data_IF_693067646265
#
_entry.id   IF_693067646265
#
_cell.length_a   1.000
_cell.length_b   1.000
_cell.length_c   1.000
_cell.angle_alpha   90.00
_cell.angle_beta   90.00
_cell.angle_gamma   90.00
#
_symmetry.space_group_name_H-M   'P 1'
#
loop_
_entity.id
_entity.type
_entity.pdbx_description
1 polymer ?
#
# COMPACT_ATOMS: atom_id res chain seq x y z
N UNK A 1 -13.33 13.93 -0.74
CA UNK A 1 -14.80 13.86 -0.24
C UNK A 1 -15.02 14.60 1.29
N UNK A 2 -15.98 15.55 1.35
CA UNK A 2 -16.18 15.61 2.42
C UNK A 2 -16.85 14.31 3.32
N UNK A 3 -16.34 13.73 4.18
CA UNK A 3 -16.83 12.60 4.46
C UNK A 3 -18.24 12.73 5.41
N UNK A 4 -18.72 11.66 4.59
CA UNK A 4 -19.93 11.39 5.19
C UNK A 4 -19.93 10.29 5.87
N UNK A 5 -20.30 10.19 7.71
CA UNK A 5 -20.04 8.79 8.36
C UNK A 5 -21.08 8.15 8.18
N UNK A 6 -22.18 8.60 7.87
CA UNK A 6 -23.22 7.72 7.00
C UNK A 6 -22.97 6.81 6.36
N UNK A 7 -22.45 6.83 5.36
CA UNK A 7 -21.99 5.96 3.94
C UNK A 7 -20.19 5.48 4.12
N UNK A 8 -19.81 5.63 5.28
CA UNK A 8 -18.25 5.78 5.15
C UNK A 8 -18.23 4.10 5.26
N UNK A 9 -18.87 3.51 5.88
CA UNK A 9 -18.52 1.90 6.21
C UNK A 9 -19.21 1.17 4.45
N UNK A 10 -19.62 2.15 3.58
CA UNK A 10 -20.03 1.45 1.76
C UNK A 10 -18.65 1.86 1.32
N UNK A 11 -17.51 2.28 1.48
CA UNK A 11 -16.70 3.40 0.70
C UNK A 11 -15.44 2.24 0.64
N UNK A 12 -14.89 1.96 -0.22
CA UNK A 12 -14.10 0.64 -0.29
C UNK A 12 -12.56 1.42 -0.52
N UNK A 13 -11.59 0.86 0.14
CA UNK A 13 -10.49 1.02 0.24
C UNK A 13 -10.02 1.43 -1.16
N UNK A 14 -9.27 2.33 -1.43
CA UNK A 14 -8.69 2.18 -2.85
C UNK A 14 -7.83 0.91 -3.21
N UNK A 15 -7.24 0.34 -2.93
CA UNK A 15 -6.89 -1.32 -3.42
C UNK A 15 -7.98 -2.30 -3.13
N UNK A 16 -9.10 -1.97 -2.51
CA UNK A 16 -10.27 -2.86 -2.60
C UNK A 16 -10.67 -2.70 -4.24
N UNK A 17 -11.05 -1.39 -4.63
CA UNK A 17 -11.32 -1.33 -5.68
C UNK A 17 -10.50 -2.10 -7.29
N UNK A 18 -9.10 -2.06 -6.68
CA UNK A 18 -8.13 -2.37 -7.63
C UNK A 18 -8.46 -3.91 -7.67
N UNK A 19 -8.59 -4.59 -6.21
CA UNK A 19 -8.55 -6.02 -5.93
C UNK A 19 -9.87 -6.45 -6.97
N UNK A 20 -10.76 -5.46 -6.90
CA UNK A 20 -12.13 -6.12 -7.53
C UNK A 20 -12.21 -6.27 -8.91
N UNK A 21 -11.42 -5.35 -9.58
CA UNK A 21 -11.18 -5.09 -11.06
C UNK A 21 -9.96 -5.69 -11.30
N UNK A 22 -9.57 -6.37 -10.63
CA UNK A 22 -8.41 -7.54 -11.64
C UNK A 22 -8.74 -8.24 -11.19
N UNK A 23 -10.06 -8.86 -9.97
CA UNK A 23 -10.21 -10.26 -9.95
C UNK A 23 -10.29 -11.45 -11.06
N UNK A 24 -11.07 -10.56 -12.25
CA UNK A 24 -10.83 -11.31 -13.51
C UNK A 24 -9.52 -11.96 -14.23
N UNK A 25 -8.38 -11.21 -13.70
CA UNK A 25 -7.16 -11.74 -14.11
C UNK A 25 -6.68 -12.58 -13.16
N UNK A 26 -7.43 -13.43 -12.22
CA UNK A 26 -6.05 -14.14 -11.37
C UNK A 26 -6.33 -15.51 -11.79
N UNK A 27 -5.34 -16.22 -11.83
CA UNK A 27 -5.58 -17.86 -11.95
C UNK A 27 -5.25 -18.53 -10.80
N UNK A 28 -5.54 -19.58 -11.31
CA UNK A 28 -5.79 -20.39 -10.33
C UNK A 28 -4.80 -21.10 -9.15
N UNK A 29 -3.40 -20.64 -9.68
CA UNK A 29 -1.91 -20.22 -8.89
C UNK A 29 -2.41 -19.27 -7.78
N UNK A 30 -2.90 -18.28 -8.12
CA UNK A 30 -2.96 -16.94 -7.33
C UNK A 30 -3.51 -17.41 -5.96
N UNK A 31 -2.85 -17.27 -5.00
CA UNK A 31 -2.98 -17.95 -3.47
C UNK A 31 -3.48 -16.21 -2.67
N UNK A 32 -1.90 -15.41 -2.97
CA UNK A 32 -2.34 -14.12 -2.20
C UNK A 32 -3.01 -13.11 -2.65
N UNK A 33 -3.69 -12.22 -1.79
CA UNK A 33 -4.56 -11.03 -1.70
C UNK A 33 -3.98 -10.31 -2.93
N UNK A 34 -5.17 -9.64 -4.37
CA UNK A 34 -4.63 -8.49 -4.99
C UNK A 34 -4.28 -7.49 -4.19
N UNK A 35 -5.00 -6.72 -3.23
CA UNK A 35 -4.42 -6.05 -1.91
C UNK A 35 -3.81 -6.71 -1.15
N UNK A 36 -2.63 -6.02 -0.41
CA UNK A 36 -1.77 -6.49 0.73
C UNK A 36 -1.20 -4.80 1.28
N UNK A 37 -1.37 -4.88 2.16
CA UNK A 37 -0.65 -3.91 2.77
C UNK A 37 0.62 -4.01 3.60
N UNK A 38 1.46 -2.90 4.31
CA UNK A 38 2.45 -3.63 5.44
C UNK A 38 2.50 -2.31 6.56
N UNK A 39 2.52 -2.68 7.83
CA UNK A 39 2.37 -1.64 8.65
C UNK A 39 0.98 -0.48 8.90
N UNK A 40 0.14 -0.65 7.66
CA UNK A 40 -1.09 0.76 7.47
C UNK A 40 -1.86 0.35 8.45
N UNK A 41 -2.26 -0.36 9.30
CA UNK A 41 -3.04 -0.43 10.47
C UNK A 41 -2.01 0.35 11.65
N UNK A 42 -0.93 -0.36 11.45
CA UNK A 42 -0.42 1.05 12.65
C UNK A 42 -0.22 2.27 12.08
N UNK A 43 -0.31 2.76 10.98
CA UNK A 43 -0.38 4.28 9.92
C UNK A 43 -1.55 5.16 10.69
N UNK A 44 -2.58 4.41 11.19
CA UNK A 44 -4.36 5.25 11.80
C UNK A 44 -4.93 5.54 10.69
N UNK A 45 -4.49 5.10 9.63
CA UNK A 45 -5.04 5.07 8.06
C UNK A 45 -5.71 3.47 7.68
N UNK A 46 -6.42 3.19 8.34
CA UNK A 46 -7.12 1.70 7.75
C UNK A 46 -8.09 1.51 6.61
N UNK A 47 -7.70 2.66 5.38
CA UNK A 47 -8.29 2.07 4.64
C UNK A 47 -7.84 0.62 4.02
N UNK A 48 -8.47 -0.53 4.26
CA UNK A 48 -7.87 -1.73 4.03
C UNK A 48 -9.23 -2.49 4.12
N UNK A 49 -10.51 -1.92 4.34
CA UNK A 49 -12.12 -2.39 4.34
C UNK A 49 -12.26 -2.59 2.82
N UNK A 50 -12.97 -3.86 2.50
CA UNK A 50 -13.30 -3.89 1.70
C UNK A 50 -14.84 -3.15 1.06
N UNK A 51 -15.43 -1.95 1.53
CA UNK A 51 -16.68 -1.44 1.62
C UNK A 51 -17.66 -2.33 1.60
N UNK A 52 -18.64 -2.06 0.28
CA UNK A 52 -19.84 -2.33 0.04
C UNK A 52 -19.15 -3.62 -1.36
N UNK A 53 -18.04 -3.84 -1.63
CA UNK A 53 -17.43 -4.56 -2.33
C UNK A 53 -17.46 -6.47 -1.37
N UNK A 54 -17.65 -7.26 -2.02
CA UNK A 54 -17.46 -8.21 -1.44
C UNK A 54 -16.28 -8.74 -0.42
N UNK A 55 -16.35 -9.30 0.65
CA UNK A 55 -15.36 -8.83 1.68
C UNK A 55 -13.86 -9.73 1.25
N UNK A 56 -13.78 -10.34 0.28
CA UNK A 56 -12.62 -10.98 -0.34
C UNK A 56 -11.60 -10.16 -1.00
N UNK A 57 -11.87 -8.90 -1.43
CA UNK A 57 -11.36 -7.58 -1.76
C UNK A 57 -10.67 -6.84 -0.54
N UNK A 58 -10.59 -7.05 0.82
CA UNK A 58 -10.42 -6.60 1.84
C UNK A 58 -9.00 -6.77 1.92
N UNK A 59 -8.10 -5.49 2.22
CA UNK A 59 -6.25 -5.87 1.80
C UNK A 59 -5.98 -6.48 2.72
N UNK A 60 -5.10 -7.28 2.70
CA UNK A 60 -4.44 -7.87 4.03
C UNK A 60 -3.17 -6.60 4.76
N UNK A 61 -3.37 -6.93 5.74
CA UNK A 61 -2.07 -6.31 6.57
C UNK A 61 -1.07 -6.60 7.51
N UNK A 62 0.04 -6.84 6.77
CA UNK A 62 1.08 -7.31 7.35
C UNK A 62 1.84 -6.48 8.53
N UNK A 63 1.95 -6.62 9.64
CA UNK A 63 2.49 -5.79 10.53
C UNK A 63 4.05 -6.58 10.91
N UNK A 64 4.67 -5.79 10.70
CA UNK A 64 6.18 -6.17 10.50
C UNK A 64 6.74 -6.16 12.01
N UNK A 65 6.30 -5.58 12.71
CA UNK A 65 5.88 -6.26 14.54
C UNK A 65 6.29 -7.26 15.17
N UNK A 66 5.00 -8.00 14.57
CA UNK A 66 4.04 -9.13 14.62
C UNK A 66 4.31 -10.81 13.51
N UNK A 67 4.13 -10.25 12.42
CA UNK A 67 4.08 -10.89 11.27
C UNK A 67 5.11 -12.51 11.27
N UNK A 68 6.41 -11.83 11.48
CA UNK A 68 7.15 -13.26 11.61
C UNK A 68 6.96 -14.47 12.89
N UNK A 69 6.29 -13.68 13.79
CA UNK A 69 5.77 -14.61 14.78
C UNK A 69 4.83 -15.52 14.49
N UNK A 70 3.82 -14.56 14.18
CA UNK A 70 1.95 -15.56 13.51
C UNK A 70 2.19 -16.28 12.32
N UNK A 71 3.32 -15.81 11.62
CA UNK A 71 3.60 -17.25 10.30
C UNK A 71 5.06 -18.26 10.87
N UNK A 72 5.61 -18.25 12.30
CA UNK A 72 6.18 -18.77 12.59
C UNK A 72 7.93 -19.22 11.45
N UNK A 73 8.53 -17.81 12.03
CA UNK A 73 9.60 -17.95 11.40
C UNK A 73 10.57 -18.69 11.65
N UNK A 74 10.86 -20.20 12.01
CA UNK A 74 11.48 -20.89 12.57
C UNK A 74 11.77 -22.38 12.72
N UNK A 75 10.18 -23.07 12.88
CA UNK A 75 9.76 -24.12 13.64
C UNK A 75 10.16 -25.04 12.69
N UNK A 76 10.85 -26.37 12.41
CA UNK A 76 10.88 -27.72 11.78
C UNK A 76 9.47 -28.71 11.85
N UNK A 77 8.64 -28.39 13.00
CA UNK A 77 7.12 -28.45 13.43
C UNK A 77 6.01 -28.23 11.83
N UNK A 78 6.41 -27.12 10.76
CA UNK A 78 5.58 -26.49 10.03
C UNK A 78 4.78 -27.21 9.44
N UNK A 79 5.18 -28.40 8.82
CA UNK A 79 4.99 -29.80 8.18
C UNK A 79 3.56 -30.17 9.44
N UNK A 80 3.72 -30.74 9.83
CA UNK A 80 2.81 -31.39 10.97
C UNK A 80 1.63 -30.31 11.32
N UNK A 81 2.01 -29.19 11.76
CA UNK A 81 1.47 -27.95 11.99
C UNK A 81 0.56 -27.73 10.77
N UNK A 82 0.76 -27.95 9.69
CA UNK A 82 0.26 -27.40 8.29
C UNK A 82 -0.74 -28.89 7.94
N UNK A 83 -0.25 -30.51 8.46
CA UNK A 83 -0.97 -31.37 8.04
C UNK A 83 -2.14 -31.38 8.98
N UNK A 84 -2.35 -31.13 10.11
CA UNK A 84 -3.22 -30.66 10.94
C UNK A 84 -4.26 -29.75 11.35
N UNK A 85 -3.84 -28.43 10.20
CA UNK A 85 -4.77 -28.08 10.20
C UNK A 85 -5.13 -28.23 8.80
N UNK A 86 -5.03 -28.68 7.62
CA UNK A 86 -5.38 -29.16 6.22
C UNK A 86 -6.33 -30.19 6.99
N UNK A 87 -6.27 -31.24 7.63
CA UNK A 87 -7.12 -32.32 7.94
C UNK A 87 -8.55 -31.51 8.83
N UNK A 88 -8.09 -30.35 9.48
CA UNK A 88 -9.19 -29.80 10.71
C UNK A 88 -10.29 -29.14 9.44
N UNK A 89 -9.53 -28.52 8.17
CA UNK A 89 -9.81 -27.98 7.28
C UNK A 89 -10.67 -28.76 6.54
N UNK A 90 -10.35 -30.03 5.87
CA UNK A 90 -11.48 -31.20 5.24
C UNK A 90 -12.58 -31.48 6.35
N UNK A 91 -12.18 -31.40 7.45
CA UNK A 91 -13.84 -31.59 8.30
C UNK A 91 -14.79 -30.54 8.75
N UNK A 92 -14.42 -29.08 8.54
CA UNK A 92 -14.90 -28.21 8.36
C UNK A 92 -15.88 -28.23 7.23
N UNK A 93 -15.21 -28.34 5.58
CA UNK A 93 -15.52 -28.65 4.54
C UNK A 93 -16.57 -29.23 4.86
N UNK A 94 -16.37 -30.29 4.70
CA UNK A 94 -17.15 -31.60 4.74
C UNK A 94 -18.77 -31.38 6.10
N UNK A 95 -18.13 -30.65 7.23
CA UNK A 95 -19.56 -30.82 8.05
C UNK A 95 -20.15 -29.03 6.96
N UNK A 96 -19.69 -28.36 6.41
CA UNK A 96 -20.26 -27.15 5.43
C UNK A 96 -21.37 -27.47 4.31
N UNK A 97 -20.70 -28.66 3.61
CA UNK A 97 -21.41 -29.59 2.60
C UNK A 97 -22.91 -29.86 3.49
N UNK A 98 -22.85 -30.49 4.58
CA UNK A 98 -24.10 -30.93 5.49
C UNK A 98 -25.08 -30.11 5.87
N UNK A 99 -24.69 -29.08 6.52
CA UNK A 99 -25.06 -28.31 7.05
C UNK A 99 -25.44 -26.91 5.84
N UNK A 100 -25.64 -26.46 4.79
CA UNK A 100 -25.23 -25.77 3.84
C UNK A 100 -25.57 -23.98 4.12
N UNK A 101 -24.79 -23.15 4.41
CA UNK A 101 -24.50 -22.17 4.65
C UNK A 101 -25.71 -21.02 4.16
N UNK A 102 -26.77 -21.67 3.16
CA UNK A 102 -27.74 -21.22 2.09
C UNK A 102 -28.99 -20.35 2.87
N UNK A 103 -28.70 -21.19 4.05
CA UNK A 103 -30.12 -20.85 4.93
C UNK A 103 -29.50 -19.19 6.19
N UNK A 104 -28.31 -19.45 5.93
CA UNK A 104 -27.69 -18.12 7.43
C UNK A 104 -27.49 -16.37 7.00
N UNK A 105 -27.31 -16.49 5.63
CA UNK A 105 -27.64 -15.02 4.75
C UNK A 105 -25.92 -14.98 4.56
N UNK A 106 -26.00 -13.54 3.86
CA UNK A 106 -24.78 -13.13 3.08
C UNK A 106 -23.49 -13.02 4.35
N UNK A 107 -23.26 -12.67 5.41
CA UNK A 107 -22.63 -12.67 6.67
C UNK A 107 -21.83 -14.28 6.25
N UNK A 108 -22.13 -15.55 6.88
CA UNK A 108 -21.77 -16.41 6.44
C UNK A 108 -21.08 -17.20 5.56
N UNK A 109 -21.34 -16.41 3.95
CA UNK A 109 -20.48 -16.15 3.18
C UNK A 109 -19.06 -15.63 3.08
N UNK A 110 -19.29 -14.65 3.83
CA UNK A 110 -18.61 -13.41 3.97
C UNK A 110 -17.43 -14.36 4.43
N UNK A 111 -17.95 -14.90 6.00
CA UNK A 111 -16.78 -15.53 6.64
C UNK A 111 -16.22 -16.39 6.28
N UNK A 112 -16.72 -17.76 5.57
CA UNK A 112 -16.14 -18.32 4.49
C UNK A 112 -15.30 -17.80 3.60
N UNK A 113 -15.37 -16.71 3.05
CA UNK A 113 -14.51 -16.50 2.07
C UNK A 113 -13.25 -15.65 2.59
N UNK A 114 -13.37 -15.00 3.90
CA UNK A 114 -12.48 -15.15 4.86
C UNK A 114 -11.50 -16.00 5.18
N UNK A 115 -11.92 -17.14 5.31
CA UNK A 115 -11.70 -18.65 5.92
C UNK A 115 -11.04 -19.18 4.68
N UNK A 116 -10.99 -19.40 3.73
CA UNK A 116 -10.97 -19.70 2.52
C UNK A 116 -9.39 -19.34 2.54
N UNK A 117 -9.41 -17.77 2.27
CA UNK A 117 -8.86 -16.72 2.32
C UNK A 117 -7.20 -17.04 3.27
N UNK A 118 -7.58 -17.35 4.54
CA UNK A 118 -6.74 -17.43 4.92
C UNK A 118 -5.89 -18.48 5.34
N UNK A 119 -6.82 -19.96 4.56
CA UNK A 119 -6.20 -21.31 4.48
C UNK A 119 -5.22 -21.48 3.37
N UNK A 120 -5.34 -20.69 2.28
CA UNK A 120 -4.87 -20.57 1.01
C UNK A 120 -3.46 -19.53 1.26
N UNK A 121 -3.38 -18.85 1.91
CA UNK A 121 -1.89 -18.68 2.45
C UNK A 121 -0.55 -19.46 3.34
N UNK A 122 -1.66 -19.70 4.24
CA UNK A 122 -0.81 -20.55 5.44
C UNK A 122 -0.62 -21.87 4.69
N UNK A 123 -0.76 -22.55 3.85
CA UNK A 123 -0.66 -23.50 2.96
C UNK A 123 0.17 -23.51 1.74
N UNK A 124 0.78 -21.87 1.46
CA UNK A 124 1.31 -21.61 0.58
C UNK A 124 2.69 -21.33 0.99
N UNK A 125 3.40 -22.44 0.11
CA UNK A 125 5.07 -22.43 0.86
C UNK A 125 5.91 -20.74 0.03
N UNK A 126 5.43 -20.29 -0.64
CA UNK A 126 5.61 -18.95 -1.60
C UNK A 126 5.33 -18.21 -0.35
N UNK A 127 4.40 -18.19 0.54
CA UNK A 127 4.04 -16.75 2.22
C UNK A 127 5.20 -16.89 2.55
N UNK A 128 5.75 -18.48 2.99
CA UNK A 128 7.00 -18.79 3.99
C UNK A 128 8.20 -17.98 3.52
N UNK A 129 8.36 -17.98 2.12
CA UNK A 129 9.67 -17.47 1.37
C UNK A 129 9.34 -16.03 1.69
N UNK A 130 8.30 -15.36 1.07
CA UNK A 130 8.58 -14.16 1.64
C UNK A 130 8.69 -13.67 2.56
N UNK A 131 8.69 -14.28 3.63
CA UNK A 131 8.95 -13.68 5.62
C UNK A 131 10.14 -14.14 5.42
N UNK A 132 10.83 -15.16 5.21
CA UNK A 132 12.33 -15.62 5.02
C UNK A 132 13.22 -14.48 4.55
N UNK A 133 14.10 -13.41 5.48
CA UNK A 133 14.44 -12.74 5.14
C UNK A 133 15.68 -12.63 5.64
N UNK A 134 16.93 -12.75 4.19
CA UNK A 134 18.13 -12.69 4.79
C UNK A 134 19.04 -11.70 5.90
N UNK A 135 20.12 -12.04 6.13
CA UNK A 135 20.75 -10.93 7.00
C UNK A 135 21.47 -9.87 6.04
N UNK A 136 21.94 -10.64 4.72
CA UNK A 136 22.15 -9.38 3.64
C UNK A 136 21.51 -8.75 3.18
N UNK A 137 19.92 -9.18 2.78
CA UNK A 137 19.07 -8.34 2.42
C UNK A 137 18.75 -7.65 3.32
N UNK A 138 18.77 -8.40 4.60
CA UNK A 138 17.77 -7.17 5.60
C UNK A 138 19.17 -5.58 5.85
N UNK A 139 20.95 -6.02 5.97
CA UNK A 139 21.44 -5.01 5.80
C UNK A 139 21.24 -4.10 4.92
N UNK A 140 21.39 -4.30 3.62
CA UNK A 140 20.80 -3.66 2.44
C UNK A 140 19.80 -2.60 2.89
N UNK A 141 18.79 -2.96 3.15
CA UNK A 141 17.93 -2.50 3.57
C UNK A 141 17.84 -1.28 4.44
N UNK A 142 18.85 -1.36 5.17
CA UNK A 142 18.65 -0.76 6.67
C UNK A 142 18.49 -1.17 7.72
N UNK A 143 18.02 -2.48 7.60
CA UNK A 143 17.37 -3.17 9.02
C UNK A 143 18.64 -3.61 9.55
N UNK A 144 19.04 -3.21 11.06
CA UNK A 144 20.06 -3.68 11.81
C UNK A 144 19.88 -4.91 12.08
N UNK A 145 20.64 -5.77 13.03
CA UNK A 145 20.71 -7.02 13.28
C UNK A 145 19.20 -7.00 14.32
N UNK A 146 18.95 -6.31 15.26
CA UNK A 146 17.51 -6.22 15.70
C UNK A 146 16.68 -5.66 14.73
N UNK A 147 15.22 -6.85 14.43
CA UNK A 147 14.64 -6.58 13.51
C UNK A 147 13.48 -5.15 13.78
N UNK A 148 13.53 -4.85 15.01
CA UNK A 148 12.64 -3.99 15.78
C UNK A 148 12.71 -2.36 15.49
N UNK A 149 13.93 -1.94 14.62
CA UNK A 149 14.83 -0.77 14.44
C UNK A 149 14.55 0.14 13.04
N UNK A 150 14.20 -0.59 12.23
CA UNK A 150 14.20 -0.10 10.34
C UNK A 150 13.00 -1.25 10.06
N UNK A 151 11.62 -0.35 10.09
CA UNK A 151 10.36 -0.96 9.64
C UNK A 151 9.89 -1.01 8.40
N UNK A 152 10.31 0.39 8.10
CA UNK A 152 10.41 0.98 6.21
C UNK A 152 11.07 -0.33 5.86
N UNK A 153 12.10 -0.73 5.97
CA UNK A 153 13.29 -1.53 5.26
C UNK A 153 12.82 -2.46 5.66
N UNK A 154 12.18 -3.33 6.42
CA UNK A 154 11.43 -5.13 6.54
C UNK A 154 9.84 -4.72 5.69
N UNK A 155 9.39 -3.35 5.73
CA UNK A 155 8.22 -3.31 4.99
C UNK A 155 8.47 -3.41 2.85
N UNK A 156 9.60 -2.72 2.85
CA UNK A 156 9.78 -2.70 1.34
C UNK A 156 10.75 -4.20 0.99
N UNK A 157 11.34 -4.67 2.11
CA UNK A 157 11.89 -5.59 1.19
C UNK A 157 10.82 -7.14 1.49
N UNK A 158 9.52 -6.69 2.32
CA UNK A 158 8.61 -7.85 2.20
C UNK A 158 7.98 -7.74 0.92
N UNK A 159 7.38 -6.35 0.66
CA UNK A 159 6.77 -5.73 -0.88
C UNK A 159 7.76 -6.52 -1.95
N UNK A 160 8.89 -6.84 -1.93
CA UNK A 160 9.82 -7.02 -2.90
C UNK A 160 9.58 -8.55 -2.99
N UNK A 161 9.13 -9.30 -2.32
CA UNK A 161 9.83 -10.59 -2.38
C UNK A 161 7.64 -11.11 -2.30
N UNK A 162 6.61 -10.03 -2.47
CA UNK A 162 5.43 -10.38 -2.86
C UNK A 162 5.47 -10.19 -3.92
N UNK A 163 5.93 -9.30 -4.52
CA UNK A 163 6.45 -9.46 -5.83
C UNK A 163 6.97 -10.24 -6.58
N UNK A 164 8.27 -10.90 -6.01
CA UNK A 164 8.90 -11.73 -6.83
C UNK A 164 8.15 -13.67 -6.59
N UNK A 165 6.79 -13.22 -5.50
CA UNK A 165 6.45 -14.53 -5.45
C UNK A 165 5.23 -15.22 -6.55
N UNK A 166 4.92 -13.85 -6.93
CA UNK A 166 3.82 -13.96 -8.43
C UNK A 166 3.16 -14.86 -8.09
N UNK A 167 2.58 -14.82 -7.39
CA UNK A 167 0.85 -15.57 -6.49
C UNK A 167 -0.40 -14.79 -6.19
N UNK A 168 -0.67 -13.49 -6.99
CA UNK A 168 -1.93 -12.26 -7.13
C UNK A 168 -1.61 -11.43 -6.60
N UNK A 169 -0.55 -11.27 -5.87
CA UNK A 169 -0.35 -9.31 -5.47
C UNK A 169 -0.37 -8.77 -6.56
N UNK A 170 -0.99 -7.81 -6.39
CA UNK A 170 -0.95 -6.66 -7.63
C UNK A 170 -0.79 -5.34 -7.15
N UNK A 171 -1.83 -4.76 -5.73
CA UNK A 171 -1.51 -3.61 -4.88
C UNK A 171 -0.83 -4.07 -3.72
N UNK A 172 0.37 -3.25 -3.56
CA UNK A 172 0.87 -3.45 -2.31
C UNK A 172 1.27 -1.83 -1.40
N UNK A 173 0.57 -1.46 -0.60
CA UNK A 173 0.37 -0.56 -0.06
C UNK A 173 1.69 -0.77 1.15
N UNK A 174 2.97 -0.03 1.13
CA UNK A 174 3.88 0.31 2.08
C UNK A 174 3.90 1.57 3.39
N UNK A 175 3.39 1.46 4.46
CA UNK A 175 3.02 2.78 5.54
C UNK A 175 4.43 2.78 6.18
N UNK A 176 4.43 3.75 5.68
CA UNK A 176 5.79 4.43 6.54
C UNK A 176 5.48 5.13 8.00
N UNK A 177 5.84 4.13 9.23
CA UNK A 177 4.89 4.54 10.39
C UNK A 177 6.01 5.23 11.17
N UNK A 178 7.25 5.47 10.87
CA UNK A 178 8.19 5.91 11.98
C UNK A 178 7.51 7.28 12.50
N UNK A 179 7.19 8.19 11.83
CA UNK A 179 7.01 9.60 12.43
C UNK A 179 5.35 9.82 11.94
N UNK A 180 4.26 9.35 12.39
CA UNK A 180 2.90 9.05 11.94
C UNK A 180 2.66 7.77 12.28
N UNK A 181 1.33 7.67 12.67
CA UNK A 181 0.47 6.17 13.17
C UNK A 181 0.81 5.60 14.30
N UNK A 182 0.08 5.99 15.61
CA UNK A 182 0.33 5.53 16.63
C UNK A 182 1.05 6.34 17.35
N UNK A 183 2.31 6.83 16.93
CA UNK A 183 3.13 7.77 17.28
C UNK A 183 2.84 9.26 17.41
N UNK A 184 4.38 10.09 18.06
CA UNK A 184 4.07 11.01 18.01
C UNK A 184 3.41 12.39 16.62
N UNK A 185 3.52 13.28 16.47
CA UNK A 185 2.79 14.33 15.69
C UNK A 185 4.05 14.62 14.26
N UNK A 186 4.03 13.57 13.58
CA UNK A 186 5.36 13.80 11.99
C UNK A 186 6.09 14.58 12.76
N UNK A 187 6.77 15.53 11.52
CA UNK A 187 8.47 15.74 11.59
C UNK A 187 7.89 17.76 12.20
N UNK A 188 6.60 17.32 13.06
CA UNK A 188 6.03 18.84 13.74
C UNK A 188 6.89 19.44 15.10
N UNK A 189 7.81 18.47 15.72
CA UNK A 189 8.76 18.79 16.10
C UNK A 189 10.10 18.57 16.52
N UNK A 190 10.99 19.20 17.22
CA UNK A 190 12.19 18.49 16.86
C UNK A 190 13.04 18.09 15.69
N UNK A 191 12.47 17.85 14.47
CA UNK A 191 13.26 17.69 13.06
C UNK A 191 14.64 17.41 13.42
N UNK A 192 15.73 17.94 13.54
CA UNK A 192 16.92 18.01 13.76
C UNK A 192 17.53 17.29 14.87
N UNK A 193 16.75 16.86 15.93
CA UNK A 193 17.23 16.61 17.15
C UNK A 193 18.65 15.25 16.81
N UNK A 194 19.53 15.65 17.88
CA UNK A 194 20.32 14.02 17.65
C UNK A 194 20.66 13.72 19.08
N UNK A 195 21.00 12.16 18.91
CA UNK A 195 20.99 11.61 20.04
C UNK A 195 20.68 11.79 21.26
N UNK A 196 21.41 12.02 22.58
CA UNK A 196 20.86 12.28 23.75
C UNK A 196 20.15 13.50 24.17
N UNK A 197 20.57 14.36 23.48
CA UNK A 197 19.46 15.66 23.48
C UNK A 197 17.89 16.04 23.22
N UNK A 198 17.49 14.67 22.16
CA UNK A 198 16.32 13.95 22.03
C UNK A 198 15.71 13.69 23.30
N UNK A 199 14.99 14.35 23.70
CA UNK A 199 13.63 14.09 24.97
C UNK A 199 13.68 12.54 25.21
N UNK A 200 13.74 11.82 25.94
CA UNK A 200 13.35 10.84 25.69
C UNK A 200 11.69 10.19 25.50
N UNK A 201 11.59 9.44 24.11
CA UNK A 201 10.56 9.16 23.39
C UNK A 201 10.05 10.31 22.70
N UNK A 202 11.32 11.13 21.84
CA UNK A 202 11.31 11.72 20.96
C UNK A 202 11.42 11.08 19.80
N UNK A 203 10.60 12.17 18.56
CA UNK A 203 10.32 11.39 17.17
C UNK A 203 11.87 10.85 16.22
N UNK A 204 11.65 10.43 15.27
CA UNK A 204 12.86 9.97 14.83
C UNK A 204 13.11 11.23 13.63
N UNK A 205 14.22 12.01 14.16
CA UNK A 205 14.73 13.15 13.53
C UNK A 205 14.62 12.85 12.22
N UNK A 206 15.16 13.71 11.21
CA UNK A 206 15.38 13.38 9.83
C UNK A 206 16.87 12.87 9.24
N UNK A 207 17.45 12.88 9.94
CA UNK A 207 18.93 12.32 10.25
C UNK A 207 19.01 10.77 10.55
N UNK A 208 18.00 10.19 10.85
CA UNK A 208 17.54 8.92 11.40
C UNK A 208 16.93 8.30 10.00
N UNK A 209 15.53 9.04 10.09
CA UNK A 209 14.53 8.70 8.95
C UNK A 209 14.65 9.10 7.51
N UNK A 210 15.63 9.84 7.35
CA UNK A 210 15.99 10.14 5.81
C UNK A 210 17.04 8.86 5.84
N UNK A 211 18.00 8.77 5.94
CA UNK A 211 19.20 7.73 5.27
C UNK A 211 18.18 6.13 5.66
N UNK A 212 17.15 6.18 6.69
CA UNK A 212 16.45 4.65 6.63
C UNK A 212 15.64 4.04 5.24
N UNK A 213 14.70 5.79 4.72
CA UNK A 213 14.32 5.65 3.76
C UNK A 213 15.10 5.19 2.45
N UNK A 214 16.28 6.15 2.34
CA UNK A 214 17.07 6.32 1.30
C UNK A 214 17.60 5.07 0.86
N UNK A 215 18.08 4.14 2.16
CA UNK A 215 18.61 2.78 1.94
C UNK A 215 17.80 1.90 1.41
N UNK A 216 16.44 1.74 2.28
CA UNK A 216 15.66 0.85 2.01
C UNK A 216 15.06 0.92 0.33
N UNK A 217 14.72 2.17 0.23
CA UNK A 217 13.91 2.30 -1.24
C UNK A 217 14.68 2.32 -1.89
N UNK A 218 15.83 2.91 -2.43
CA UNK A 218 17.41 2.66 -2.95
C UNK A 218 17.38 1.19 -3.46
N UNK A 219 17.32 0.03 -2.20
CA UNK A 219 17.43 -1.69 -2.55
C UNK A 219 16.37 -1.92 -2.77
N UNK A 220 15.36 -1.52 -2.97
CA UNK A 220 13.89 -2.23 -3.16
C UNK A 220 14.08 -1.54 -4.88
N UNK A 221 13.70 -0.30 -5.51
CA UNK A 221 14.25 0.06 -6.87
C UNK A 221 15.18 -0.91 -7.63
N UNK A 222 16.85 -0.81 -7.20
CA UNK A 222 17.33 -2.10 -7.10
C UNK A 222 17.33 -3.36 -7.76
N UNK A 223 16.88 -4.22 -6.90
CA UNK A 223 16.23 -4.94 -6.54
C UNK A 223 15.14 -5.44 -7.68
N UNK A 224 14.50 -4.61 -8.22
CA UNK A 224 13.34 -4.83 -8.81
C UNK A 224 13.70 -4.61 -10.54
N UNK A 225 14.73 -4.01 -10.41
CA UNK A 225 15.75 -3.00 -11.63
C UNK A 225 16.24 -4.92 -12.13
N UNK A 226 16.51 -5.53 -11.34
CA UNK A 226 17.58 -6.55 -11.83
C UNK A 226 16.33 -8.29 -11.89
N UNK A 227 15.49 -8.38 -10.87
CA UNK A 227 14.39 -9.34 -11.10
C UNK A 227 13.95 -9.73 -12.18
N UNK A 228 14.02 -10.44 -12.84
CA UNK A 228 13.17 -11.08 -14.06
C UNK A 228 11.75 -10.66 -14.01
N UNK A 229 10.99 -9.75 -14.82
CA UNK A 229 9.81 -9.97 -14.72
C UNK A 229 8.79 -11.26 -15.37
N UNK A 230 7.74 -10.86 -15.63
CA UNK A 230 6.87 -11.78 -16.50
C UNK A 230 6.89 -12.42 -17.99
N UNK A 231 7.10 -10.82 -18.33
CA UNK A 231 7.43 -10.73 -19.89
C UNK A 231 8.67 -11.03 -20.37
N UNK A 232 9.10 -11.97 -21.45
CA UNK A 232 10.28 -12.10 -21.48
C UNK A 232 11.53 -10.92 -21.60
N UNK A 233 12.63 -10.87 -21.35
CA UNK A 233 13.48 -9.50 -21.16
C UNK A 233 12.97 -8.25 -20.72
N UNK A 234 12.27 -8.67 -20.08
CA UNK A 234 11.55 -7.08 -18.63
C UNK A 234 11.80 -7.75 -17.59
N UNK A 235 12.33 -6.53 -16.47
CA UNK A 235 12.56 -6.64 -15.42
C UNK A 235 10.97 -6.46 -14.84
N UNK A 236 11.05 -6.89 -13.01
CA UNK A 236 10.25 -6.54 -11.82
C UNK A 236 9.52 -5.11 -12.19
N UNK A 237 10.55 -4.18 -12.15
CA UNK A 237 10.69 -2.37 -12.24
C UNK A 237 10.01 -2.18 -13.57
N UNK A 238 10.23 -3.05 -14.63
CA UNK A 238 9.21 -2.15 -16.19
C UNK A 238 7.71 -2.85 -16.04
N UNK A 239 7.84 -4.17 -15.22
CA UNK A 239 5.85 -4.44 -15.10
C UNK A 239 5.65 -3.86 -13.43
N UNK A 240 6.18 -3.36 -12.86
CA UNK A 240 5.05 -2.71 -11.78
C UNK A 240 6.09 -1.03 -11.70
N UNK A 241 4.38 -0.18 -11.51
CA UNK A 241 4.54 0.95 -10.96
C UNK A 241 5.01 1.30 -9.33
N UNK A 242 5.87 1.52 -9.22
CA UNK A 242 6.14 2.43 -7.92
C UNK A 242 6.11 3.65 -7.74
N UNK A 243 5.23 4.21 -7.14
CA UNK A 243 5.14 5.34 -6.49
C UNK A 243 5.28 5.85 -4.89
N UNK A 244 5.79 7.10 -4.62
CA UNK A 244 5.98 7.75 -3.24
C UNK A 244 5.34 8.81 -3.29
N UNK A 245 4.31 9.17 -2.97
CA UNK A 245 3.17 9.78 -3.01
C UNK A 245 3.02 10.67 -1.49
N UNK A 246 2.43 11.69 -1.51
CA UNK A 246 2.42 13.26 -0.34
C UNK A 246 1.16 13.77 -0.88
N UNK A 247 0.61 14.20 -0.35
CA UNK A 247 -0.50 15.25 -0.02
C UNK A 247 -0.19 16.89 0.39
N UNK A 248 0.81 16.55 0.95
CA UNK A 248 1.63 17.65 1.48
C UNK A 248 2.95 17.93 1.73
N UNK A 249 3.79 19.01 1.90
CA UNK A 249 5.34 19.45 1.60
C UNK A 249 5.22 19.83 3.27
N UNK A 250 6.45 19.81 3.61
CA UNK A 250 6.86 20.71 4.88
C UNK A 250 7.44 22.08 4.35
N UNK A 251 6.31 23.15 5.55
CA UNK A 251 6.79 24.60 5.66
C UNK A 251 8.08 24.52 5.18
N UNK A 252 9.24 25.23 4.35
CA UNK A 252 10.44 25.85 4.32
C UNK A 252 10.72 26.48 5.70
N UNK A 253 9.95 26.99 6.52
CA UNK A 253 10.65 27.76 7.42
C UNK A 253 10.08 26.69 9.05
N UNK A 254 10.80 26.69 10.08
CA UNK A 254 10.78 26.19 11.00
C UNK A 254 9.96 26.90 11.87
N UNK A 255 9.22 26.03 12.70
CA UNK A 255 8.24 26.38 13.57
C UNK A 255 9.20 26.37 15.50
N UNK A 256 8.08 27.05 16.05
CA UNK A 256 8.58 27.28 17.75
C UNK A 256 8.94 26.01 18.15
N UNK A 257 8.46 24.95 18.11
CA UNK A 257 8.78 23.54 18.28
C UNK A 257 10.03 22.89 17.81
N UNK A 258 10.84 23.66 16.89
CA UNK A 258 11.98 22.49 15.95
C UNK A 258 11.62 21.89 15.21
N UNK A 259 10.46 22.06 14.46
CA UNK A 259 10.20 21.05 13.20
C UNK A 259 9.55 22.26 12.22
N UNK A 260 8.32 21.20 10.85
CA UNK A 260 7.96 21.82 10.27
C UNK A 260 6.20 21.89 10.23
N UNK A 261 5.60 22.56 9.82
CA UNK A 261 3.96 22.86 9.59
C UNK A 261 3.52 22.32 8.48
N UNK A 262 1.97 21.81 8.27
CA UNK A 262 1.95 21.35 6.63
C UNK A 262 1.76 22.29 5.63
N UNK A 263 2.71 21.59 4.19
CA UNK A 263 2.71 22.97 3.45
C UNK A 263 2.10 22.17 2.24
N UNK A 264 0.85 22.69 1.77
CA UNK A 264 0.40 22.37 0.70
C UNK A 264 1.23 23.37 -0.37
N UNK A 265 1.33 24.33 -0.85
CA UNK A 265 1.70 25.09 -1.54
C UNK A 265 2.98 24.20 -2.75
N UNK A 266 4.02 23.29 -2.07
CA UNK A 266 5.11 22.49 -2.78
C UNK A 266 5.26 21.68 -2.38
N UNK A 267 4.90 20.44 -2.72
CA UNK A 267 5.65 19.26 -2.53
C UNK A 267 6.29 18.34 -3.84
N UNK A 268 6.75 16.97 -3.39
CA UNK A 268 6.77 16.41 -4.37
C UNK A 268 6.49 14.75 -4.46
N UNK A 269 6.34 14.06 -5.56
CA UNK A 269 5.49 12.89 -5.69
C UNK A 269 6.98 12.23 -6.86
N UNK A 270 6.71 10.96 -6.25
CA UNK A 270 8.10 10.31 -6.91
C UNK A 270 7.36 9.09 -7.98
N UNK A 271 7.64 8.57 -9.35
CA UNK A 271 6.87 7.45 -9.95
C UNK A 271 8.16 7.22 -10.71
N UNK A 272 8.59 5.66 -10.75
CA UNK A 272 9.16 4.63 -11.55
C UNK A 272 8.14 3.17 -11.90
N UNK A 273 8.79 2.96 -13.07
CA UNK A 273 8.47 1.79 -13.63
C UNK A 273 7.48 1.90 -14.17
N UNK A 274 6.77 0.63 -14.64
CA UNK A 274 5.53 0.23 -15.05
C UNK A 274 5.32 1.26 -16.08
N UNK A 275 6.39 1.94 -16.96
CA UNK A 275 6.15 2.68 -17.92
C UNK A 275 6.30 3.81 -17.80
N UNK A 276 6.86 4.30 -16.85
CA UNK A 276 6.95 5.90 -16.41
C UNK A 276 8.59 5.71 -16.62
N UNK A 277 8.66 7.10 -17.40
CA UNK A 277 10.12 7.43 -18.27
C UNK A 277 11.13 7.82 -17.71
N UNK A 278 12.07 7.38 -17.09
CA UNK A 278 13.16 7.51 -16.18
C UNK A 278 13.55 9.51 -16.34
N UNK A 279 14.36 10.04 -15.34
CA UNK A 279 15.17 10.73 -15.72
C UNK A 279 14.63 11.88 -15.46
N UNK A 280 13.31 12.21 -15.27
CA UNK A 280 12.55 13.77 -15.72
C UNK A 280 11.71 14.17 -14.59
N UNK A 281 11.58 15.36 -14.39
CA UNK A 281 11.09 16.39 -13.74
C UNK A 281 10.02 16.95 -14.23
N UNK A 282 8.58 17.04 -13.30
CA UNK A 282 7.47 17.27 -13.87
C UNK A 282 7.45 18.67 -12.72
N UNK A 283 7.24 20.02 -13.33
CA UNK A 283 7.46 21.11 -12.59
C UNK A 283 9.07 21.63 -11.91
N UNK A 284 8.81 23.00 -11.50
CA UNK A 284 9.65 23.61 -11.01
C UNK A 284 9.04 24.83 -10.03
N UNK A 285 9.80 24.38 -8.62
CA UNK A 285 9.87 25.50 -7.63
C UNK A 285 10.62 26.61 -7.27
N UNK A 286 10.02 27.33 -6.10
CA UNK A 286 11.33 28.80 -6.05
C UNK A 286 11.97 27.90 -4.61
N UNK A 287 11.65 27.16 -3.90
CA UNK A 287 11.71 26.42 -2.92
C UNK A 287 10.27 27.01 -1.68
N UNK A 288 9.38 27.83 -2.01
CA UNK A 288 8.40 27.73 -1.03
C UNK A 288 7.10 27.44 -2.06
N UNK A 289 7.17 28.00 -3.10
CA UNK A 289 5.99 27.47 -4.02
C UNK A 289 6.08 26.62 -5.42
N UNK A 290 5.22 25.88 -5.98
CA UNK A 290 5.40 25.55 -6.90
C UNK A 290 5.15 27.11 -8.21
N UNK A 291 6.34 27.24 -9.14
CA UNK A 291 6.16 28.14 -9.84
C UNK A 291 5.97 28.01 -11.27
N UNK A 292 6.08 26.83 -11.86
CA UNK A 292 5.87 25.85 -13.33
C UNK A 292 5.04 24.17 -13.22
N UNK A 293 4.00 24.01 -12.89
CA UNK A 293 3.45 23.00 -12.46
C UNK A 293 3.83 21.94 -13.74
N UNK A 294 4.89 22.22 -14.72
CA UNK A 294 4.99 21.28 -16.18
C UNK A 294 4.14 20.49 -16.70
N UNK A 295 2.91 20.48 -16.40
CA UNK A 295 2.18 20.18 -17.23
C UNK A 295 0.96 20.35 -17.93
N UNK A 296 -0.22 19.60 -18.80
CA UNK A 296 -0.45 20.34 -19.81
C UNK A 296 -1.80 21.13 -19.03
N UNK A 297 -2.10 20.82 -17.84
CA UNK A 297 -3.06 21.81 -17.43
C UNK A 297 -2.86 23.54 -16.59
N UNK A 298 -2.28 23.44 -16.40
CA UNK A 298 -1.26 24.58 -15.85
C UNK A 298 -1.74 24.94 -14.57
N UNK A 299 -2.08 23.74 -13.82
CA UNK A 299 -2.46 23.80 -12.25
C UNK A 299 -2.40 23.31 -11.85
N UNK A 300 -1.85 23.07 -10.15
CA UNK A 300 -1.55 21.79 -9.48
C UNK A 300 -2.25 20.24 -9.72
N UNK A 301 -1.36 19.52 -10.43
CA UNK A 301 -1.75 17.84 -9.99
C UNK A 301 -2.27 17.70 -8.81
N UNK A 302 -4.01 17.50 -8.76
CA UNK A 302 -4.78 17.17 -7.38
C UNK A 302 -4.37 15.52 -7.39
N UNK A 303 -4.59 14.55 -6.17
CA UNK A 303 -4.64 13.56 -6.06
C UNK A 303 -5.44 12.68 -6.43
N UNK A 304 -6.51 13.22 -7.15
CA UNK A 304 -7.40 12.77 -8.49
C UNK A 304 -6.44 12.31 -9.12
N UNK A 305 -5.66 13.32 -9.73
CA UNK A 305 -4.53 12.75 -10.99
C UNK A 305 -3.78 11.57 -10.77
N UNK A 306 -3.46 11.63 -9.77
CA UNK A 306 -2.63 10.60 -8.92
C UNK A 306 -3.19 9.37 -9.21
N UNK A 307 -4.19 9.27 -9.14
CA UNK A 307 -5.44 8.05 -8.79
C UNK A 307 -5.87 7.44 -10.43
N UNK A 308 -6.14 8.44 -10.79
CA UNK A 308 -6.32 8.21 -12.44
C UNK A 308 -5.55 7.59 -13.13
N UNK A 309 -3.98 8.25 -12.47
CA UNK A 309 -2.66 7.31 -13.37
C UNK A 309 -2.40 6.09 -13.00
N UNK A 310 -2.87 6.23 -11.53
CA UNK A 310 -2.44 4.25 -11.07
C UNK A 310 -3.57 3.32 -11.91
N UNK A 311 -4.79 4.29 -11.93
CA UNK A 311 -5.92 3.42 -13.17
C UNK A 311 -5.41 3.16 -14.57
N UNK A 312 -5.02 4.08 -14.94
CA UNK A 312 -4.46 4.29 -16.42
C UNK A 312 -3.04 3.06 -16.38
N UNK A 313 -2.21 2.88 -15.76
CA UNK A 313 -1.45 1.84 -15.75
C UNK A 313 -1.80 -0.09 -15.49
N UNK A 314 -2.92 0.13 -14.83
CA UNK A 314 -3.40 -1.02 -13.98
C UNK A 314 -4.67 -1.34 -15.09
N UNK A 315 -5.10 -0.64 -16.50
CA UNK A 315 -6.07 -1.04 -17.33
C UNK A 315 -7.93 -0.69 -16.72
N UNK A 316 -7.80 -0.01 -15.91
CA UNK A 316 -8.62 0.88 -15.02
C UNK A 316 -9.41 2.12 -15.23
N UNK A 317 -10.81 1.76 -15.89
CA UNK A 317 -11.58 2.78 -16.36
C UNK A 317 -11.99 3.32 -15.00
N UNK A 318 -11.50 4.45 -14.86
CA UNK A 318 -11.55 5.40 -13.50
C UNK A 318 -13.04 6.33 -14.09
N UNK A 319 -13.28 6.24 -14.72
CA UNK A 319 -15.02 6.74 -14.87
C UNK A 319 -16.02 6.18 -14.54
N UNK A 320 -15.42 4.49 -14.41
CA UNK A 320 -16.58 3.78 -13.57
C UNK A 320 -17.64 4.08 -12.54
N UNK A 321 -18.53 3.84 -12.06
CA UNK A 321 -19.99 3.66 -10.84
C UNK A 321 -20.38 2.12 -10.51
N UNK A 322 -20.35 2.28 -9.49
CA UNK A 322 -21.20 1.11 -8.92
C UNK A 322 -22.26 1.88 -8.23
N UNK A 323 -23.72 1.17 -8.37
CA UNK A 323 -24.69 1.80 -9.13
C UNK A 323 -25.52 1.56 -7.58
N UNK A 324 -25.30 -0.40 -7.39
CA UNK A 324 -26.22 -0.88 -6.59
C UNK A 324 -25.74 -0.84 -4.97
N UNK A 325 -25.08 0.46 -4.43
CA UNK A 325 -24.90 0.30 -3.01
C UNK A 325 -25.71 0.31 -2.02
N UNK A 326 -25.79 0.37 -0.73
CA UNK A 326 -26.02 -0.57 0.40
C UNK A 326 -27.23 0.95 0.63
N UNK A 327 -26.37 2.36 0.45
CA UNK A 327 -27.14 3.71 0.43
C UNK A 327 -28.10 4.29 -1.01
N UNK A 328 -27.96 3.32 -1.71
CA UNK A 328 -28.97 3.90 -3.00
C UNK A 328 -27.96 5.38 -3.59
N UNK A 329 -26.35 5.42 -3.15
CA UNK A 329 -25.74 6.30 -4.10
C UNK A 329 -24.56 5.68 -4.48
N UNK A 330 -24.58 6.06 -6.06
CA UNK A 330 -23.67 5.65 -6.80
C UNK A 330 -22.28 6.02 -6.13
N UNK A 331 -21.44 5.12 -5.76
CA UNK A 331 -19.69 5.08 -5.74
C UNK A 331 -19.59 5.38 -7.07
N UNK A 332 -18.58 6.60 -7.24
CA UNK A 332 -17.71 6.86 -8.57
C UNK A 332 -16.03 6.72 -8.22
N UNK A 333 -15.47 5.88 -8.93
CA UNK A 333 -14.34 5.62 -8.68
C UNK A 333 -13.24 6.66 -8.65
N UNK A 334 -13.91 7.87 -9.36
CA UNK A 334 -13.50 9.22 -9.32
C UNK A 334 -14.33 10.22 -9.12
N UNK A 335 -14.87 10.71 -7.94
CA UNK A 335 -15.53 11.64 -7.75
C UNK A 335 -14.71 12.71 -8.38
N UNK A 336 -15.88 13.73 -9.04
CA UNK A 336 -15.23 15.61 -9.12
C UNK A 336 -16.00 15.87 -8.41
N UNK A 337 -14.61 16.53 -7.46
CA UNK A 337 -15.10 17.48 -6.03
C UNK A 337 -15.41 18.95 -6.99
N UNK A 338 -16.71 19.37 -6.65
CA UNK A 338 -16.42 20.91 -7.35
C UNK A 338 -15.17 21.71 -6.46
N UNK A 339 -14.65 22.45 -7.15
CA UNK A 339 -13.40 23.23 -6.52
C UNK A 339 -14.28 24.73 -6.16
N UNK A 340 -15.27 24.85 -5.75
CA UNK A 340 -15.87 26.05 -5.96
C UNK A 340 -16.53 26.88 -7.14
N UNK A 341 -17.97 27.35 -7.56
CA UNK A 341 -18.04 27.55 -8.69
C UNK A 341 -18.57 26.61 -9.37
N UNK A 342 -18.12 26.78 -11.09
CA UNK A 342 -18.50 25.60 -12.04
C UNK A 342 -17.26 25.25 -12.44
N UNK A 343 -16.08 25.55 -11.57
CA UNK A 343 -14.81 24.64 -11.92
C UNK A 343 -15.08 23.06 -11.58
N UNK A 344 -14.55 21.88 -12.02
CA UNK A 344 -14.12 21.09 -11.79
C UNK A 344 -13.11 20.55 -12.16
N UNK A 345 -12.41 19.43 -11.48
CA UNK A 345 -11.12 18.68 -11.43
C UNK A 345 -11.40 18.18 -12.74
N UNK A 346 -10.08 17.76 -13.60
CA UNK A 346 -10.51 17.26 -14.76
C UNK A 346 -10.45 15.66 -14.48
N UNK A 347 -10.62 14.84 -14.91
CA UNK A 347 -10.40 13.00 -15.01
C UNK A 347 -9.31 12.87 -15.86
N UNK A 348 -8.23 12.61 -15.41
CA UNK A 348 -7.32 12.66 -16.31
C UNK A 348 -5.74 12.10 -15.31
N UNK A 349 -5.19 11.46 -16.35
CA UNK A 349 -3.85 10.46 -15.97
C UNK A 349 -3.03 11.92 -16.28
N UNK A 350 -1.97 11.83 -15.90
CA UNK A 350 -0.54 12.04 -15.77
C UNK A 350 0.22 11.92 -16.81
N UNK A 351 -0.30 12.17 -17.66
CA UNK A 351 0.31 11.46 -19.76
C UNK A 351 1.81 11.66 -19.27
N UNK A 352 2.39 13.06 -18.94
CA UNK A 352 3.89 13.86 -19.05
C UNK A 352 4.73 12.65 -18.33
N UNK A 353 4.39 11.61 -16.94
CA UNK A 353 4.94 10.61 -16.98
C UNK A 353 5.58 9.67 -17.74
N UNK A 354 4.81 9.30 -18.98
CA UNK A 354 5.23 8.38 -20.07
C UNK A 354 5.46 8.44 -21.13
N UNK A 355 4.99 10.17 -21.84
CA UNK A 355 5.49 10.78 -23.14
C UNK A 355 7.01 10.84 -23.72
#
# INVERSE_FOLDING_TARGET
>A
RALNAAILREIPAFGSVIASELESERRSSDTFPAFISVDLWNARCPQIGSGMLHPRFAGLDLNTASVFDAFGAGEDDSAAKNSALSERWEVLNRMSEVSPSGGIGGKASEYKAHYEYAYKILTDSRFKKVLSLSDQDKARYGVPKDRGTCKIGLAMLIARNLLAADAGARFIWVANTYNGGNGPADNHDQLYGRGALAPKGAQLSIYESGPRLDAAFGSLIEDLSKMPGKESGKTLLDETMVCMIHEFGRNPEMNSNGGRDHWGPCFANLFMGGGVKPGRVIGKTDGYKVTDVGWQFKQQPMMDHVVSTIYSVLGIDWSKKIVDTPSGRAYEYQQTAPLGGPAFIPLTSIEELFA
#
